data_IF_885373414936
#
_entry.id   IF_885373414936
#
_cell.length_a   1.000
_cell.length_b   1.000
_cell.length_c   1.000
_cell.angle_alpha   90.00
_cell.angle_beta   90.00
_cell.angle_gamma   90.00
#
_symmetry.space_group_name_H-M   'P 1'
#
loop_
_entity.id
_entity.type
_entity.pdbx_description
1 polymer ?
#
# COMPACT_ATOMS: atom_id res chain seq x y z
N UNK A 1 12.95 22.25 -16.17
CA UNK A 1 12.05 21.56 -15.71
C UNK A 1 11.66 22.68 -14.19
N UNK A 2 11.78 22.39 -12.98
CA UNK A 2 11.34 23.31 -11.76
C UNK A 2 11.39 24.91 -12.09
N UNK A 3 12.95 25.30 -12.09
CA UNK A 3 13.14 26.60 -12.30
C UNK A 3 12.46 27.19 -13.66
N UNK A 4 11.98 26.32 -14.80
CA UNK A 4 11.07 26.94 -15.40
C UNK A 4 9.65 27.39 -15.51
N UNK A 5 9.12 26.40 -14.52
CA UNK A 5 7.83 26.54 -14.63
C UNK A 5 7.84 27.65 -12.90
N UNK A 6 8.46 27.74 -12.19
CA UNK A 6 8.68 28.24 -11.15
C UNK A 6 9.88 28.87 -10.99
N UNK A 7 9.88 30.11 -11.55
CA UNK A 7 11.33 31.48 -12.24
C UNK A 7 11.83 32.34 -11.37
N UNK A 8 10.81 32.64 -9.92
CA UNK A 8 10.55 33.27 -9.34
C UNK A 8 10.54 32.44 -7.50
N UNK A 9 11.19 31.03 -7.43
CA UNK A 9 10.75 30.32 -6.94
C UNK A 9 12.47 31.44 -5.93
N UNK A 10 12.00 31.73 -4.51
CA UNK A 10 13.24 31.80 -3.73
C UNK A 10 13.89 30.42 -2.78
N UNK A 11 12.72 29.68 -2.43
CA UNK A 11 12.34 28.29 -1.36
C UNK A 11 13.47 27.64 -2.16
N UNK A 12 14.17 27.46 -0.73
CA UNK A 12 15.56 26.14 -1.65
C UNK A 12 15.01 24.81 -1.42
N UNK A 13 13.41 24.56 -1.43
CA UNK A 13 12.93 23.22 -1.35
C UNK A 13 11.29 23.71 -2.19
N UNK A 14 11.13 22.56 -3.29
CA UNK A 14 9.82 23.18 -3.76
C UNK A 14 8.83 21.89 -2.93
N UNK A 15 7.91 22.50 -2.41
CA UNK A 15 6.83 22.08 -1.42
C UNK A 15 5.43 21.86 -2.00
N UNK A 16 4.67 20.36 -2.48
CA UNK A 16 3.59 20.51 -2.83
C UNK A 16 2.43 21.79 -2.17
N UNK A 17 2.36 21.54 -1.27
CA UNK A 17 1.42 22.20 -0.04
C UNK A 17 1.68 23.65 -0.07
N UNK A 18 2.88 24.46 -0.29
CA UNK A 18 3.11 25.63 -0.28
C UNK A 18 2.50 26.32 -1.91
N UNK A 19 2.62 25.30 -2.86
CA UNK A 19 2.69 26.34 -4.08
C UNK A 19 0.98 25.72 -4.33
N UNK A 20 0.01 24.68 -3.91
CA UNK A 20 -1.00 24.75 -4.54
C UNK A 20 -2.58 25.73 -3.42
N UNK A 21 -1.99 25.89 -2.40
CA UNK A 21 -2.23 27.36 -1.59
C UNK A 21 -2.60 28.36 -2.69
N UNK A 22 -1.98 28.79 -3.65
CA UNK A 22 -1.90 29.45 -4.08
C UNK A 22 -2.47 29.83 -5.85
N UNK A 23 -3.90 29.98 -5.74
CA UNK A 23 -4.34 29.45 -6.72
C UNK A 23 -3.85 30.34 -8.53
N UNK A 24 -3.30 30.97 -8.10
CA UNK A 24 -2.17 31.61 -9.53
C UNK A 24 -1.23 30.31 -9.80
N UNK A 25 -0.58 29.92 -8.83
CA UNK A 25 0.03 28.25 -9.07
C UNK A 25 -0.43 27.08 -9.54
N UNK A 26 -1.87 26.69 -9.86
CA UNK A 26 -2.14 25.68 -10.24
C UNK A 26 -2.03 25.66 -11.68
N UNK A 27 -2.24 26.22 -12.42
CA UNK A 27 -1.90 26.33 -14.06
C UNK A 27 -0.60 25.71 -14.48
N UNK A 28 0.39 26.32 -13.44
CA UNK A 28 1.94 26.23 -13.22
C UNK A 28 2.36 24.76 -12.84
N UNK A 29 1.93 24.57 -11.82
CA UNK A 29 1.61 23.21 -11.31
C UNK A 29 1.24 22.17 -12.75
N UNK A 30 -0.04 21.94 -12.87
CA UNK A 30 -0.94 21.15 -14.33
C UNK A 30 0.88 21.12 -15.69
N UNK A 31 1.22 22.58 -15.13
CA UNK A 31 2.31 22.96 -16.67
C UNK A 31 3.50 21.49 -16.46
N UNK A 32 3.71 21.67 -15.21
CA UNK A 32 5.12 21.22 -14.76
C UNK A 32 4.97 19.44 -14.45
N UNK A 33 3.78 18.86 -14.26
CA UNK A 33 3.70 17.73 -14.03
C UNK A 33 3.15 17.34 -15.68
N UNK A 34 2.64 17.91 -16.43
CA UNK A 34 2.34 17.40 -17.69
C UNK A 34 3.69 17.19 -18.67
N UNK A 35 4.95 18.16 -18.27
CA UNK A 35 6.24 17.66 -18.57
C UNK A 35 7.07 16.90 -18.30
N UNK A 36 6.86 17.00 -16.85
CA UNK A 36 7.40 15.54 -15.90
C UNK A 36 6.87 14.58 -16.82
N UNK A 37 5.45 14.06 -17.00
CA UNK A 37 4.54 12.73 -16.51
C UNK A 37 4.98 12.77 -18.60
N UNK A 38 5.09 13.48 -19.29
CA UNK A 38 5.64 13.15 -20.84
C UNK A 38 6.85 13.13 -21.04
N UNK A 39 8.26 13.53 -20.51
CA UNK A 39 9.51 13.41 -20.72
C UNK A 39 9.98 12.71 -19.81
N UNK A 40 9.47 12.06 -18.78
CA UNK A 40 10.75 10.87 -18.14
C UNK A 40 9.53 10.01 -17.68
N UNK A 41 10.05 8.79 -17.47
CA UNK A 41 9.12 7.24 -16.89
C UNK A 41 8.73 7.65 -15.90
N UNK A 42 7.81 7.91 -15.30
CA UNK A 42 7.06 7.85 -13.89
C UNK A 42 6.03 7.46 -13.48
N UNK A 43 6.01 6.97 -12.35
CA UNK A 43 4.91 6.16 -11.50
C UNK A 43 4.48 6.78 -9.93
N UNK A 44 3.34 7.23 -10.10
CA UNK A 44 2.49 7.89 -9.00
C UNK A 44 1.45 6.52 -8.49
N UNK A 45 1.65 6.25 -7.37
CA UNK A 45 1.34 4.91 -6.46
C UNK A 45 0.24 5.57 -5.37
N UNK A 46 -0.84 5.55 -5.52
CA UNK A 46 -2.28 5.67 -4.66
C UNK A 46 -2.86 5.16 -3.79
N UNK A 47 -2.80 4.69 -2.27
CA UNK A 47 -3.25 4.11 -1.65
C UNK A 47 -4.60 4.54 -0.68
N UNK A 48 -5.48 3.86 -0.50
CA UNK A 48 -6.71 3.95 0.90
C UNK A 48 -6.09 3.31 2.04
N UNK A 49 -5.53 4.24 2.74
CA UNK A 49 -4.69 3.48 4.15
C UNK A 49 -5.72 2.94 5.07
N UNK A 50 -7.50 2.79 4.71
CA UNK A 50 -8.02 1.96 5.64
C UNK A 50 -8.62 0.75 4.67
N UNK A 51 -8.61 0.82 3.63
CA UNK A 51 -8.99 -0.35 2.78
C UNK A 51 -7.76 -1.32 3.42
N UNK A 52 -6.59 -0.93 3.26
CA UNK A 52 -5.13 -1.60 3.57
C UNK A 52 -5.42 -2.61 5.26
N UNK A 53 -5.46 -1.07 5.61
CA UNK A 53 -5.82 -1.53 6.94
C UNK A 53 -6.80 -2.89 6.94
N UNK A 54 -7.86 -2.62 6.23
CA UNK A 54 -8.72 -3.76 5.93
C UNK A 54 -8.34 -5.55 5.40
N UNK A 55 -7.97 -5.26 4.51
CA UNK A 55 -6.73 -6.03 3.59
C UNK A 55 -6.13 -6.63 4.55
N UNK A 56 -4.73 -5.75 5.48
CA UNK A 56 -3.88 -6.37 6.20
C UNK A 56 -4.79 -7.52 7.88
N UNK A 57 -5.66 -6.87 7.54
CA UNK A 57 -6.87 -7.66 8.73
C UNK A 57 -7.29 -9.11 8.07
N UNK A 58 -8.10 -8.76 6.97
CA UNK A 58 -7.77 -10.45 6.07
C UNK A 58 -6.83 -11.43 5.99
N UNK A 59 -5.93 -10.62 5.83
CA UNK A 59 -4.69 -11.50 5.55
C UNK A 59 -3.89 -12.23 6.88
N UNK A 60 -4.08 -11.33 8.18
CA UNK A 60 -3.76 -11.90 9.78
C UNK A 60 -4.74 -12.49 10.33
N UNK A 61 -6.37 -11.64 10.07
CA UNK A 61 -6.99 -11.98 11.16
C UNK A 61 -8.03 -13.22 10.55
N UNK A 62 -8.59 -13.40 9.50
CA UNK A 62 -8.62 -14.18 8.48
C UNK A 62 -8.41 -15.10 7.80
N UNK A 63 -7.26 -14.74 6.84
CA UNK A 63 -6.63 -16.21 6.39
C UNK A 63 -6.17 -16.96 6.81
N UNK A 64 -5.44 -17.21 7.84
CA UNK A 64 -4.88 -18.24 8.88
C UNK A 64 -5.94 -19.78 9.07
N UNK A 65 -6.71 -19.23 9.49
CA UNK A 65 -8.24 -19.63 9.98
C UNK A 65 -8.82 -20.83 8.58
N UNK A 66 -8.91 -19.72 7.50
CA UNK A 66 -9.51 -20.54 5.67
C UNK A 66 -8.18 -21.94 5.46
N UNK A 67 -6.67 -21.53 5.68
CA UNK A 67 -5.70 -21.78 5.24
C UNK A 67 -5.78 -23.69 6.21
N UNK A 68 -5.77 -23.42 7.73
CA UNK A 68 -5.94 -24.60 8.68
C UNK A 68 -7.28 -25.45 7.96
N UNK A 69 -8.52 -24.69 7.22
CA UNK A 69 -9.08 -25.52 6.63
C UNK A 69 -9.04 -26.50 5.47
N UNK A 70 -7.59 -25.78 4.55
CA UNK A 70 -6.97 -26.17 2.98
C UNK A 70 -7.85 -25.75 1.93
N UNK A 71 -8.68 -24.18 2.33
CA UNK A 71 -9.08 -23.56 1.57
C UNK A 71 -8.09 -22.18 1.13
N UNK A 72 -7.72 -22.29 0.25
CA UNK A 72 -6.78 -21.04 -0.83
C UNK A 72 -7.76 -19.71 -0.37
N UNK A 73 -7.48 -18.65 0.24
CA UNK A 73 -8.03 -17.59 0.72
C UNK A 73 -7.95 -16.30 -0.41
N UNK A 74 -6.88 -16.69 -1.26
CA UNK A 74 -5.83 -15.87 -2.02
C UNK A 74 -6.20 -16.07 -3.73
N UNK A 75 -7.03 -17.08 -3.44
CA UNK A 75 -7.15 -17.59 -5.45
C UNK A 75 -8.29 -16.70 -5.54
N UNK A 76 -7.78 -16.23 -6.41
CA UNK A 76 -8.59 -15.52 -7.55
C UNK A 76 -8.90 -14.32 -7.01
N UNK A 77 -8.30 -13.60 -6.45
CA UNK A 77 -8.19 -12.88 -5.14
C UNK A 77 -9.12 -12.32 -4.23
N UNK A 78 -9.92 -13.43 -3.65
CA UNK A 78 -11.15 -13.53 -2.51
C UNK A 78 -10.74 -12.60 -1.53
N UNK A 79 -9.57 -12.08 -0.78
CA UNK A 79 -9.08 -11.47 0.18
C UNK A 79 -9.25 -10.12 -0.11
N UNK A 80 -9.34 -9.19 -1.50
CA UNK A 80 -9.12 -8.22 -2.23
C UNK A 80 -10.97 -7.90 -2.17
N UNK A 81 -11.38 -9.01 -2.44
CA UNK A 81 -12.84 -9.15 -2.44
C UNK A 81 -13.80 -8.82 -1.16
N UNK A 82 -13.33 -9.46 -0.68
CA UNK A 82 -14.09 -9.46 0.87
C UNK A 82 -13.49 -8.00 1.95
N UNK A 83 -12.14 -7.37 1.48
CA UNK A 83 -11.85 -6.62 1.62
C UNK A 83 -12.36 -5.33 1.14
N UNK A 84 -12.64 -5.11 0.33
CA UNK A 84 -13.66 -4.19 -0.35
C UNK A 84 -15.01 -3.92 -0.04
N UNK A 85 -15.29 -5.42 0.45
CA UNK A 85 -17.00 -5.38 1.03
C UNK A 85 -16.58 -4.49 2.03
N UNK A 86 -15.86 -5.18 2.65
CA UNK A 86 -16.00 -4.94 4.64
C UNK A 86 -15.55 -3.39 4.61
N UNK A 87 -14.65 -2.69 3.61
CA UNK A 87 -14.48 -1.13 3.89
C UNK A 87 -15.60 -0.53 3.21
N UNK A 88 -16.44 -0.79 2.21
CA UNK A 88 -17.32 -0.16 2.15
C UNK A 88 -18.73 0.04 2.62
N UNK A 89 -18.78 -1.56 3.53
CA UNK A 89 -20.10 -1.70 4.83
C UNK A 89 -20.22 -2.25 5.80
N UNK A 90 -18.97 -2.15 6.27
CA UNK A 90 -18.41 -2.66 7.42
C UNK A 90 -19.17 -2.01 8.31
N UNK A 91 -18.78 -0.52 8.40
CA UNK A 91 -19.86 0.23 9.66
C UNK A 91 -21.42 -0.35 9.62
N UNK A 92 -22.01 -0.28 8.32
CA UNK A 92 -23.48 -0.20 8.28
C UNK A 92 -23.56 -2.11 8.63
N UNK A 93 -23.03 -2.63 8.20
CA UNK A 93 -22.97 -4.56 8.19
C UNK A 93 -23.22 -4.65 9.80
N UNK A 94 -21.71 -4.61 10.26
CA UNK A 94 -20.89 -4.89 11.26
C UNK A 94 -21.36 -3.78 12.70
N UNK A 95 -21.47 -2.55 12.31
CA UNK A 95 -21.81 -1.95 13.20
C UNK A 95 -21.07 -0.36 13.34
N UNK A 96 -21.59 0.87 13.33
CA UNK A 96 -20.87 1.59 14.08
C UNK A 96 -21.02 2.82 15.34
N UNK A 97 -20.01 2.39 16.09
CA UNK A 97 -18.67 2.80 16.02
C UNK A 97 -17.84 1.17 15.94
N UNK A 98 -18.79 -0.07 16.20
CA UNK A 98 -18.00 -1.39 16.69
C UNK A 98 -16.83 -1.71 16.10
N UNK A 99 -17.41 -1.79 14.18
CA UNK A 99 -16.15 -2.08 13.30
C UNK A 99 -15.09 -1.13 13.37
N UNK A 100 -14.98 0.16 13.35
CA UNK A 100 -13.67 0.92 14.18
C UNK A 100 -12.98 0.68 15.02
N UNK A 101 -14.26 0.01 16.30
CA UNK A 101 -13.48 -0.27 17.13
C UNK A 101 -12.44 -1.28 17.30
N UNK A 102 -13.16 -2.58 16.22
CA UNK A 102 -12.59 -3.83 16.17
C UNK A 102 -11.23 -3.18 15.14
N UNK A 103 -11.02 -2.35 14.42
CA UNK A 103 -10.05 -2.07 13.44
C UNK A 103 -8.88 -1.67 14.26
N UNK A 104 -9.54 -0.77 15.52
CA UNK A 104 -8.48 -0.06 16.27
C UNK A 104 -7.69 -0.84 17.08
N UNK A 105 -9.07 -1.83 17.45
CA UNK A 105 -8.32 -3.27 18.31
C UNK A 105 -7.04 -4.01 17.65
N UNK A 106 -7.19 -4.31 16.60
CA UNK A 106 -6.40 -5.21 15.60
C UNK A 106 -4.72 -4.12 15.64
N UNK A 107 -5.00 -3.35 15.12
CA UNK A 107 -4.07 -2.15 15.53
C UNK A 107 -3.09 -2.73 16.43
N UNK A 108 -3.67 -2.49 17.40
CA UNK A 108 -3.36 -2.12 18.71
C UNK A 108 -2.36 -3.54 19.22
N UNK A 109 -3.58 -4.69 19.07
CA UNK A 109 -2.87 -5.81 18.79
C UNK A 109 -1.52 -6.12 18.18
N UNK A 110 -2.05 -6.19 16.40
CA UNK A 110 -0.63 -5.85 15.65
C UNK A 110 0.89 -5.26 16.60
N UNK A 111 0.54 -4.18 16.90
CA UNK A 111 1.14 -3.55 17.48
C UNK A 111 2.21 -4.06 19.03
N UNK A 112 1.15 -4.14 20.14
CA UNK A 112 1.95 -4.98 21.56
C UNK A 112 1.99 -6.11 21.51
N UNK A 113 1.07 -6.96 20.81
CA UNK A 113 1.46 -8.76 20.37
C UNK A 113 1.31 -9.37 22.10
N UNK A 114 0.86 -8.57 23.20
CA UNK A 114 0.54 -9.16 24.16
C UNK A 114 -0.68 -10.00 24.30
N UNK A 115 -0.62 -11.32 25.36
CA UNK A 115 -1.88 -11.83 25.39
C UNK A 115 -3.08 -10.80 25.95
N UNK A 116 -2.91 -9.86 26.22
CA UNK A 116 -4.05 -9.08 26.91
C UNK A 116 -4.81 -8.82 24.99
N UNK A 117 -3.97 -7.84 24.66
CA UNK A 117 -4.08 -7.05 23.30
C UNK A 117 -4.85 -8.01 22.48
N UNK A 118 -4.60 -9.39 22.33
CA UNK A 118 -5.22 -10.25 21.51
C UNK A 118 -6.48 -10.48 21.93
N UNK A 119 -6.99 -10.71 23.08
CA UNK A 119 -8.16 -10.57 24.12
C UNK A 119 -9.10 -10.21 23.90
N UNK A 120 -8.41 -8.47 23.68
CA UNK A 120 -9.22 -7.14 23.50
C UNK A 120 -9.42 -7.09 22.02
N UNK A 121 -8.48 -7.69 21.09
CA UNK A 121 -9.39 -8.07 19.92
C UNK A 121 -10.31 -8.64 19.43
N UNK A 122 -10.51 -9.93 20.62
CA UNK A 122 -11.58 -11.23 19.97
C UNK A 122 -12.65 -10.44 21.00
N UNK A 123 -12.75 -9.72 22.07
CA UNK A 123 -13.36 -8.84 22.47
C UNK A 123 -14.18 -7.59 21.80
N UNK A 124 -13.25 -7.38 20.92
CA UNK A 124 -14.08 -6.20 20.20
C UNK A 124 -14.60 -7.15 18.66
N UNK A 125 -14.10 -7.71 18.34
CA UNK A 125 -14.97 -8.74 17.28
C UNK A 125 -15.99 -9.49 17.59
N UNK A 126 -16.11 -9.75 18.75
CA UNK A 126 -17.56 -10.22 19.56
C UNK A 126 -18.69 -8.62 19.70
N UNK A 127 -18.10 -7.85 19.70
CA UNK A 127 -19.10 -6.64 19.66
C UNK A 127 -19.97 -6.12 18.70
N UNK A 128 -19.64 -6.26 17.37
CA UNK A 128 -19.78 -6.10 16.39
C UNK A 128 -21.18 -7.08 16.05
N UNK A 129 -21.76 -6.90 14.59
CA UNK A 129 -23.04 -7.65 14.51
C UNK A 129 -22.43 -8.77 13.51
N UNK A 130 -21.27 -9.27 14.43
CA UNK A 130 -20.64 -10.31 12.84
C UNK A 130 -21.25 -11.45 12.51
N UNK A 131 -22.60 -12.04 13.38
CA UNK A 131 -23.37 -12.75 12.66
C UNK A 131 -23.88 -12.50 11.24
N UNK A 132 -24.07 -10.80 10.94
CA UNK A 132 -24.14 -10.65 9.67
C UNK A 132 -23.27 -11.17 8.37
N UNK A 133 -22.23 -11.16 8.94
CA UNK A 133 -20.95 -11.40 7.93
C UNK A 133 -19.72 -12.73 8.63
N UNK A 134 -20.51 -13.83 8.89
CA UNK A 134 -19.72 -14.71 9.70
C UNK A 134 -18.33 -15.15 8.96
N UNK A 135 -18.17 -15.29 7.88
CA UNK A 135 -17.03 -15.63 7.13
C UNK A 135 -15.86 -14.67 7.05
N UNK A 136 -16.03 -13.62 7.87
CA UNK A 136 -15.01 -12.14 7.72
C UNK A 136 -14.98 -11.97 9.25
N UNK A 137 -15.35 -12.49 10.55
CA UNK A 137 -15.85 -12.27 11.64
C UNK A 137 -15.49 -13.02 12.37
N UNK A 138 -16.30 -14.20 12.29
CA UNK A 138 -16.69 -15.34 12.50
C UNK A 138 -15.11 -15.62 13.15
N UNK A 139 -13.71 -16.30 12.28
CA UNK A 139 -12.24 -16.50 12.82
C UNK A 139 -12.29 -15.94 14.45
N UNK A 140 -12.23 -14.62 14.52
CA UNK A 140 -12.09 -13.90 15.56
C UNK A 140 -13.21 -14.58 16.49
N UNK A 141 -14.61 -13.88 16.25
CA UNK A 141 -15.46 -13.50 17.31
C UNK A 141 -16.12 -14.95 17.39
N UNK A 142 -16.13 -16.14 16.57
CA UNK A 142 -17.14 -17.57 17.25
C UNK A 142 -15.60 -18.19 18.09
N UNK A 143 -14.56 -18.65 17.09
CA UNK A 143 -13.64 -19.41 16.76
C UNK A 143 -12.12 -18.91 17.82
N UNK A 144 -12.12 -17.71 18.10
CA UNK A 144 -10.88 -16.98 18.74
C UNK A 144 -9.45 -17.74 17.93
N UNK A 145 -9.70 -17.73 16.71
CA UNK A 145 -8.84 -18.62 16.16
C UNK A 145 -7.54 -18.80 16.38
N UNK A 146 -6.74 -19.93 16.77
CA UNK A 146 -5.38 -19.79 17.13
C UNK A 146 -4.35 -19.22 16.42
N UNK A 147 -4.50 -20.08 14.69
CA UNK A 147 -3.64 -19.96 13.76
C UNK A 147 -3.64 -17.98 13.76
N UNK A 148 -4.89 -17.40 13.52
CA UNK A 148 -5.21 -16.32 13.35
C UNK A 148 -4.57 -15.18 14.58
N UNK A 149 -4.96 -15.68 16.03
CA UNK A 149 -3.80 -15.00 16.55
C UNK A 149 -2.16 -14.73 17.03
N UNK A 150 -2.05 -16.13 16.56
CA UNK A 150 -0.25 -16.28 16.00
C UNK A 150 0.24 -15.75 15.57
N UNK A 151 -0.50 -15.33 14.43
CA UNK A 151 -0.37 -14.63 12.58
C UNK A 151 -0.02 -13.28 13.27
N UNK A 152 -1.05 -12.37 13.92
CA UNK A 152 -0.68 -11.22 14.60
C UNK A 152 0.20 -11.15 15.47
N UNK A 153 0.29 -11.95 16.24
CA UNK A 153 1.34 -12.05 17.45
C UNK A 153 2.89 -12.75 16.67
N UNK A 154 3.06 -12.63 15.41
CA UNK A 154 4.47 -13.30 14.81
C UNK A 154 5.17 -12.15 15.08
N UNK A 155 6.78 -11.92 15.01
CA UNK A 155 7.69 -10.51 15.21
C UNK A 155 7.45 -10.44 13.84
N UNK A 156 7.90 -8.88 14.08
CA UNK A 156 7.92 -8.59 12.56
C UNK A 156 6.46 -7.79 11.83
N UNK A 157 5.79 -8.97 12.25
CA UNK A 157 4.18 -8.37 11.17
C UNK A 157 3.76 -6.94 12.48
N UNK A 158 3.58 -6.02 10.88
CA UNK A 158 2.60 -4.70 11.51
C UNK A 158 2.00 -4.13 10.52
N UNK A 159 1.18 -3.30 10.94
CA UNK A 159 0.24 -2.50 10.34
C UNK A 159 0.93 -1.00 9.31
N UNK A 160 1.84 -1.43 9.15
CA UNK A 160 2.82 -0.11 8.00
C UNK A 160 2.84 -0.03 6.67
N UNK A 161 1.87 0.97 6.03
CA UNK A 161 1.41 0.88 4.33
C UNK A 161 3.04 1.22 3.51
N UNK A 162 4.07 1.57 4.63
CA UNK A 162 5.22 1.60 4.13
C UNK A 162 5.33 0.97 2.94
N UNK A 163 6.09 -0.32 3.55
CA UNK A 163 6.44 -1.77 2.71
C UNK A 163 5.86 -1.93 1.59
N UNK A 164 4.57 -2.02 1.47
CA UNK A 164 3.77 -2.78 0.48
C UNK A 164 3.98 -1.45 -0.46
N UNK A 165 3.26 -0.34 0.20
CA UNK A 165 3.90 1.11 -1.00
C UNK A 165 4.98 0.58 -1.93
N UNK A 166 6.17 0.66 -1.16
CA UNK A 166 7.79 0.36 -1.65
C UNK A 166 7.77 -0.78 -2.83
N UNK A 167 7.00 -1.90 -2.38
CA UNK A 167 7.05 -3.44 -2.95
C UNK A 167 6.21 -3.17 -4.48
N UNK A 168 5.21 -2.29 -4.36
CA UNK A 168 4.27 -1.57 -5.76
C UNK A 168 4.94 -1.27 -6.08
N UNK A 169 5.87 -0.21 -5.75
CA UNK A 169 6.85 0.96 -6.30
C UNK A 169 7.93 0.19 -6.87
N UNK A 170 8.66 -0.48 -6.27
CA UNK A 170 9.66 -1.34 -7.01
C UNK A 170 9.41 -2.31 -8.01
N UNK A 171 7.93 -3.21 -8.22
CA UNK A 171 7.57 -4.14 -8.91
C UNK A 171 7.05 -3.07 -10.16
N UNK A 172 6.74 -2.06 -9.80
CA UNK A 172 6.47 -1.11 -10.81
C UNK A 172 8.21 -0.67 -11.78
N UNK A 173 8.50 -0.06 -11.49
CA UNK A 173 10.25 0.26 -11.73
C UNK A 173 10.50 -0.76 -12.42
N UNK A 174 10.83 -2.45 -11.91
CA UNK A 174 11.13 -3.40 -12.51
C UNK A 174 11.00 -3.72 -13.96
N UNK A 175 9.20 -3.21 -14.39
CA UNK A 175 8.54 -3.48 -15.48
C UNK A 175 8.83 -2.51 -16.62
N UNK A 176 8.96 -1.07 -15.67
CA UNK A 176 9.40 0.11 -16.47
C UNK A 176 11.03 0.13 -17.02
N UNK A 177 11.62 -0.19 -16.64
CA UNK A 177 13.25 0.07 -16.32
C UNK A 177 13.73 -1.07 -17.09
N UNK A 178 14.43 -1.05 -18.26
CA UNK A 178 15.40 -2.03 -19.08
C UNK A 178 16.55 -2.33 -18.88
N UNK A 179 17.18 -1.72 -17.73
CA UNK A 179 18.67 -1.58 -17.10
C UNK A 179 18.27 -1.50 -15.94
N UNK A 180 19.69 -2.05 -14.98
CA UNK A 180 19.39 -1.73 -13.43
C UNK A 180 19.56 -0.03 -13.28
N UNK A 181 18.98 -0.10 -11.98
CA UNK A 181 18.27 1.23 -11.69
C UNK A 181 18.85 1.69 -9.93
N UNK A 182 18.56 2.19 -9.81
CA UNK A 182 18.89 2.99 -8.27
C UNK A 182 17.71 4.00 -7.90
N UNK A 183 17.15 3.93 -6.65
CA UNK A 183 16.20 4.49 -5.96
C UNK A 183 16.48 5.35 -4.92
N UNK A 184 16.55 6.58 -5.71
CA UNK A 184 16.82 8.17 -3.84
C UNK A 184 15.03 8.34 -3.40
N UNK A 185 15.22 8.14 -2.16
CA UNK A 185 13.89 8.65 -0.97
C UNK A 185 14.26 9.73 -0.43
N UNK A 186 13.30 9.99 0.01
CA UNK A 186 13.42 11.29 1.33
C UNK A 186 14.05 10.96 2.51
N UNK A 187 14.44 11.37 3.39
CA UNK A 187 14.34 10.60 4.65
C UNK A 187 13.20 10.00 5.19
N UNK A 188 13.47 9.19 5.49
CA UNK A 188 11.97 8.30 6.51
C UNK A 188 12.10 7.51 7.15
N UNK A 189 12.53 8.00 8.61
CA UNK A 189 12.52 6.38 9.42
C UNK A 189 11.92 5.11 9.40
N UNK A 190 10.83 5.06 8.45
CA UNK A 190 10.27 3.75 8.10
C UNK A 190 11.48 3.27 7.54
N UNK A 191 11.94 3.69 6.26
CA UNK A 191 12.96 3.30 5.18
C UNK A 191 13.87 2.88 5.96
N UNK A 192 14.34 3.35 7.25
CA UNK A 192 15.45 3.18 8.60
C UNK A 192 15.03 1.67 8.76
N UNK A 193 14.00 1.27 8.91
CA UNK A 193 13.39 0.00 9.62
C UNK A 193 13.75 -1.43 8.25
N UNK A 194 13.42 -0.62 7.26
CA UNK A 194 13.26 -1.94 5.89
C UNK A 194 14.99 -2.23 5.16
N UNK A 195 15.39 -1.13 5.43
CA UNK A 195 16.96 -1.31 4.60
C UNK A 195 17.29 -2.63 4.57
N UNK A 196 17.49 -3.55 5.83
CA UNK A 196 17.77 -4.71 5.90
C UNK A 196 17.05 -5.67 4.57
N UNK A 197 15.89 -5.78 4.77
CA UNK A 197 14.78 -6.11 3.96
C UNK A 197 14.86 -6.02 2.81
N UNK A 198 15.20 -4.75 2.38
CA UNK A 198 15.33 -4.37 0.92
C UNK A 198 16.93 -4.79 0.50
N UNK A 199 17.85 -4.62 1.24
CA UNK A 199 19.28 -5.06 0.95
C UNK A 199 19.03 -6.59 0.50
N UNK A 200 18.37 -7.49 1.14
CA UNK A 200 18.38 -9.07 0.51
C UNK A 200 17.57 -9.20 -0.39
N UNK A 201 16.38 -8.69 -0.53
CA UNK A 201 15.95 -8.59 -2.01
C UNK A 201 16.50 -7.91 -3.33
N UNK A 202 17.67 -7.29 -2.93
CA UNK A 202 18.34 -6.54 -4.08
C UNK A 202 19.58 -7.79 -3.98
N UNK A 203 19.79 -8.30 -3.15
CA UNK A 203 21.39 -9.11 -3.06
C UNK A 203 20.44 -11.05 -3.42
N UNK A 204 19.45 -11.42 -3.68
CA UNK A 204 18.73 -12.09 -3.86
C UNK A 204 19.21 -12.67 -5.12
N UNK A 205 19.52 -13.68 -5.47
CA UNK A 205 20.09 -13.96 -6.75
C UNK A 205 19.37 -15.34 -7.57
N UNK A 206 18.33 -15.92 -7.12
CA UNK A 206 17.54 -16.78 -7.28
C UNK A 206 16.57 -16.47 -7.83
N UNK A 207 16.63 -17.62 -9.30
CA UNK A 207 15.77 -16.69 -10.75
C UNK A 207 13.95 -17.22 -10.91
N UNK A 208 13.43 -16.77 -9.87
CA UNK A 208 11.75 -16.56 -10.11
C UNK A 208 11.30 -15.44 -10.87
N UNK A 209 10.19 -16.03 -10.78
CA UNK A 209 8.85 -14.96 -11.73
C UNK A 209 7.33 -15.37 -10.72
N UNK A 210 6.94 -15.12 -10.23
CA UNK A 210 5.41 -14.78 -9.18
C UNK A 210 4.63 -13.93 -9.86
N UNK A 211 3.48 -14.37 -10.44
CA UNK A 211 2.53 -13.46 -10.96
C UNK A 211 1.79 -13.11 -9.52
N UNK A 212 1.30 -11.34 -9.56
CA UNK A 212 0.56 -10.99 -8.29
C UNK A 212 -0.61 -11.00 -9.60
N UNK A 213 -0.47 -10.20 -10.43
CA UNK A 213 -1.98 -9.64 -11.57
C UNK A 213 -1.65 -10.69 -12.55
N UNK A 214 -2.13 -9.25 -13.59
CA UNK A 214 -2.09 -9.09 -15.13
C UNK A 214 -0.96 -8.13 -15.74
N UNK A 215 -0.86 -7.54 -14.52
CA UNK A 215 0.55 -6.18 -14.32
C UNK A 215 1.38 -6.39 -13.84
N UNK A 216 1.23 -7.42 -12.87
CA UNK A 216 2.24 -7.04 -11.82
C UNK A 216 2.71 -8.63 -11.78
N UNK A 217 3.77 -8.69 -11.15
CA UNK A 217 5.15 -9.70 -10.83
C UNK A 217 5.77 -9.80 -9.88
N UNK A 218 6.38 -10.68 -9.09
CA UNK A 218 7.52 -10.25 -8.10
C UNK A 218 8.58 -11.19 -9.04
N UNK A 219 9.67 -10.28 -9.47
CA UNK A 219 10.84 -11.36 -10.73
C UNK A 219 12.06 -11.22 -9.43
N UNK A 220 12.69 -12.16 -9.63
CA UNK A 220 13.86 -12.10 -9.05
C UNK A 220 15.31 -12.48 -9.49
N UNK A 221 16.64 -12.48 -10.19
CA UNK A 221 16.91 -11.17 -9.60
C UNK A 221 16.67 -9.65 -9.98
N UNK A 222 16.20 -8.83 -8.85
CA UNK A 222 15.90 -7.46 -9.09
C UNK A 222 17.32 -6.65 -9.83
N UNK A 223 16.63 -5.87 -11.08
CA UNK A 223 17.00 -4.90 -11.76
C UNK A 223 17.45 -3.37 -10.52
N UNK A 224 17.09 -3.30 -9.61
CA UNK A 224 17.50 -2.60 -8.63
C UNK A 224 17.97 -2.81 -7.79
N UNK A 225 19.82 -2.09 -7.89
CA UNK A 225 20.98 -2.29 -7.23
C UNK A 225 21.19 -1.36 -6.32
N UNK A 226 20.11 -0.56 -5.93
CA UNK A 226 20.35 0.16 -4.32
C UNK A 226 19.18 0.92 -3.96
N UNK A 227 19.14 1.47 -2.70
CA UNK A 227 18.35 2.14 -2.21
C UNK A 227 19.07 2.93 -1.45
N UNK A 228 19.06 4.76 -1.38
CA UNK A 228 19.38 5.69 -0.67
C UNK A 228 18.96 6.85 -0.20
N UNK A 229 18.69 6.97 0.86
CA UNK A 229 18.15 8.28 1.36
C UNK A 229 19.38 9.80 0.82
N UNK A 230 18.19 10.31 1.10
CA UNK A 230 19.07 12.06 0.63
C UNK A 230 18.10 12.76 1.28
N UNK A 231 18.70 14.11 1.61
CA UNK A 231 18.04 15.34 1.75
C UNK A 231 17.44 16.00 0.80
N UNK A 232 15.41 16.06 0.52
CA UNK A 232 14.77 16.88 -0.28
C UNK A 232 15.44 18.15 -0.71
N UNK A 233 15.98 19.00 0.45
CA UNK A 233 16.89 20.43 -0.42
C UNK A 233 17.77 19.98 -1.08
N UNK A 234 18.51 19.06 -1.49
CA UNK A 234 19.30 18.76 -2.49
C UNK A 234 19.22 17.78 -3.35
N UNK A 235 17.85 17.50 -3.61
CA UNK A 235 17.69 16.61 -4.56
C UNK A 235 16.29 17.01 -5.73
N UNK A 236 16.33 17.66 -6.55
CA UNK A 236 15.36 18.34 -7.27
C UNK A 236 14.52 16.57 -8.30
N UNK A 237 15.02 15.86 -8.04
CA UNK A 237 13.81 14.66 -8.38
C UNK A 237 13.53 14.19 -6.96
N UNK A 238 13.77 14.34 -6.25
CA UNK A 238 12.71 13.67 -4.67
C UNK A 238 11.55 15.41 -4.80
N UNK A 239 12.20 16.12 -4.77
CA UNK A 239 10.91 17.40 -5.00
C UNK A 239 10.38 17.18 -5.71
N UNK A 240 10.29 17.05 -6.82
CA UNK A 240 9.51 16.80 -7.96
C UNK A 240 8.35 15.53 -7.46
N UNK A 241 8.76 14.65 -7.16
CA UNK A 241 8.87 13.13 -6.75
C UNK A 241 7.42 14.01 -5.85
N UNK A 242 7.38 14.73 -4.40
CA UNK A 242 6.49 15.01 -3.71
C UNK A 242 5.53 16.32 -4.70
N UNK A 243 6.23 16.87 -5.82
CA UNK A 243 5.01 17.56 -6.15
C UNK A 243 3.87 16.67 -6.70
N UNK A 244 4.53 15.89 -7.34
CA UNK A 244 3.68 14.30 -8.05
C UNK A 244 2.51 13.75 -7.20
N UNK A 245 3.16 13.50 -6.11
CA UNK A 245 2.40 12.89 -5.23
C UNK A 245 1.67 13.64 -4.06
N UNK A 246 1.64 14.68 -3.94
CA UNK A 246 0.98 16.06 -3.29
C UNK A 246 -0.39 16.18 -4.40
N UNK A 247 0.04 16.50 -6.09
CA UNK A 247 -0.74 16.87 -6.66
C UNK A 247 -2.11 15.79 -6.58
N UNK A 248 -1.58 14.44 -6.97
CA UNK A 248 -2.11 12.92 -7.37
C UNK A 248 -2.89 12.99 -5.44
N UNK A 249 -2.96 13.11 -4.30
CA UNK A 249 -3.45 13.09 -3.34
C UNK A 249 -4.85 14.08 -2.99
N UNK A 250 -4.10 15.57 -3.60
CA UNK A 250 -5.07 16.66 -3.48
C UNK A 250 -6.26 16.00 -4.53
N UNK A 251 -6.25 15.73 -5.85
CA UNK A 251 -7.04 15.71 -6.70
C UNK A 251 -7.84 14.28 -6.32
N UNK A 252 -7.28 13.61 -5.20
CA UNK A 252 -7.88 12.01 -4.61
C UNK A 252 -9.02 12.76 -4.04
N UNK A 253 -8.38 13.24 -3.37
CA UNK A 253 -9.55 13.91 -2.02
C UNK A 253 -10.37 15.15 -2.84
N UNK A 254 -10.42 15.53 -3.66
CA UNK A 254 -11.38 16.17 -4.55
C UNK A 254 -12.17 15.20 -5.36
N UNK A 255 -11.95 13.95 -5.54
CA UNK A 255 -12.54 13.42 -6.40
C UNK A 255 -13.57 12.43 -5.40
N UNK A 256 -13.32 12.05 -4.25
CA UNK A 256 -13.69 11.64 -3.39
C UNK A 256 -14.83 12.67 -2.42
N UNK A 257 -14.59 13.70 -2.81
CA UNK A 257 -16.05 14.50 -1.75
C UNK A 257 -14.98 15.03 -0.41
N UNK A 258 -13.82 14.64 -0.06
CA UNK A 258 -13.13 14.79 1.31
C UNK A 258 -12.62 16.59 0.76
N UNK A 259 -12.59 16.86 -0.13
CA UNK A 259 -11.95 18.48 -0.32
C UNK A 259 -13.25 19.17 -1.90
N UNK A 260 -13.61 20.55 -1.58
CA UNK A 260 -14.19 21.22 -2.29
C UNK A 260 -13.82 21.73 -3.11
N UNK A 261 -12.40 22.23 -3.25
CA UNK A 261 -11.60 23.27 -3.88
C UNK A 261 -9.81 22.57 -4.09
N UNK A 262 -9.48 22.69 -5.18
CA UNK A 262 -8.07 22.19 -5.50
C UNK A 262 -7.60 22.31 -7.02
N UNK A 263 -6.79 21.22 -7.51
CA UNK A 263 -6.23 20.96 -8.96
C UNK A 263 -7.85 20.19 -9.64
N UNK A 264 -8.02 20.25 -10.92
CA UNK A 264 -9.26 19.86 -10.74
C UNK A 264 -8.80 18.25 -11.42
N UNK A 265 -9.60 17.14 -10.31
CA UNK A 265 -8.65 16.06 -10.92
C UNK A 265 -8.82 15.49 -12.54
N UNK A 266 -10.12 15.81 -13.21
CA UNK A 266 -10.05 15.66 -14.64
C UNK A 266 -8.94 15.89 -15.52
N UNK A 267 -8.44 17.65 -15.19
CA UNK A 267 -7.48 17.80 -16.00
C UNK A 267 -6.80 17.02 -15.50
N UNK A 268 -5.97 17.03 -13.96
CA UNK A 268 -4.70 15.86 -13.69
C UNK A 268 -4.77 14.77 -14.33
N UNK A 269 -5.81 13.85 -13.87
CA UNK A 269 -5.63 12.24 -14.34
C UNK A 269 -5.58 12.49 -15.84
N UNK A 270 -5.68 13.37 -16.70
CA UNK A 270 -5.77 13.50 -18.38
C UNK A 270 -4.48 13.00 -18.61
N UNK A 271 -3.46 13.75 -17.60
CA UNK A 271 -2.13 14.24 -17.91
C UNK A 271 -1.00 12.51 -17.75
N UNK A 272 -1.71 10.96 -16.66
CA UNK A 272 -1.23 10.24 -16.78
C UNK A 272 -1.10 9.42 -17.91
N UNK A 273 -0.25 8.65 -18.89
CA UNK A 273 -0.53 7.84 -19.60
C UNK A 273 -1.00 6.64 -18.90
N UNK A 274 -1.45 5.30 -19.58
CA UNK A 274 -2.14 3.70 -18.99
C UNK A 274 -1.08 3.45 -18.67
N UNK A 275 0.21 3.80 -17.64
CA UNK A 275 1.02 3.01 -17.08
C UNK A 275 1.94 3.66 -16.05
N UNK A 276 1.73 4.96 -15.42
CA UNK A 276 2.52 5.94 -14.95
C UNK A 276 1.43 6.21 -13.32
N UNK A 277 0.10 5.55 -13.62
CA UNK A 277 -0.77 5.45 -12.51
C UNK A 277 -1.27 4.29 -12.02
N UNK A 278 -0.71 3.94 -10.31
CA UNK A 278 -1.19 2.68 -9.87
C UNK A 278 -2.24 2.61 -8.68
N UNK A 279 -3.02 2.58 -8.12
CA UNK A 279 -3.55 2.18 -7.08
C UNK A 279 -4.18 0.67 -5.99
N UNK A 280 -4.44 1.44 -4.99
CA UNK A 280 -5.14 0.42 -4.02
C UNK A 280 -6.61 0.87 -3.35
N UNK A 281 -7.48 0.88 -3.66
CA UNK A 281 -8.81 1.20 -3.41
C UNK A 281 -9.62 -0.09 -3.18
N UNK A 282 -10.21 -0.01 -2.62
CA UNK A 282 -11.62 -0.87 -2.48
C UNK A 282 -12.50 -0.87 -4.17
N UNK A 283 -12.97 -1.89 -4.46
CA UNK A 283 -13.72 -2.15 -5.59
C UNK A 283 -14.94 -2.79 -5.24
N UNK A 284 -16.45 -2.45 -5.73
CA UNK A 284 -17.75 -3.18 -5.61
C UNK A 284 -18.00 -4.10 -7.09
N UNK A 285 -16.97 -3.94 -8.00
CA UNK A 285 -16.61 -4.87 -9.18
C UNK A 285 -16.07 -5.90 -8.79
N UNK A 286 -16.78 -6.95 -8.24
CA UNK A 286 -16.16 -8.22 -7.87
C UNK A 286 -15.33 -9.33 -9.34
N UNK A 287 -15.77 -9.03 -10.24
CA UNK A 287 -16.05 -9.48 -11.24
C UNK A 287 -14.47 -9.04 -12.26
N UNK A 288 -14.68 -7.56 -12.43
CA UNK A 288 -13.42 -6.91 -12.36
C UNK A 288 -11.79 -7.04 -11.86
N UNK A 289 -12.41 -7.49 -10.57
CA UNK A 289 -11.36 -7.70 -9.34
C UNK A 289 -10.89 -9.33 -9.37
N UNK A 290 -11.40 -10.19 -9.55
CA UNK A 290 -11.52 -11.41 -10.01
C UNK A 290 -10.54 -11.84 -11.11
N UNK A 291 -11.08 -10.99 -12.42
CA UNK A 291 -10.51 -11.68 -13.67
C UNK A 291 -8.74 -11.03 -13.67
N UNK A 292 -8.95 -10.22 -13.04
CA UNK A 292 -7.63 -8.75 -12.93
C UNK A 292 -6.80 -9.68 -12.00
N UNK A 293 -7.02 -10.84 -11.11
CA UNK A 293 -6.32 -11.68 -10.53
C UNK A 293 -6.38 -13.26 -10.64
N UNK A 294 -6.80 -13.23 -11.70
CA UNK A 294 -7.08 -14.80 -11.99
C UNK A 294 -5.53 -15.18 -12.27
N UNK A 295 -5.62 -16.42 -11.73
CA UNK A 295 -4.23 -17.05 -11.70
C UNK A 295 -3.16 -16.30 -10.66
N UNK A 296 -3.35 -15.40 -9.75
CA UNK A 296 -2.61 -15.18 -8.99
C UNK A 296 -1.89 -16.14 -8.06
N UNK A 297 -0.39 -16.00 -7.99
CA UNK A 297 0.43 -16.89 -6.77
C UNK A 297 0.84 -15.92 -5.63
N UNK A 298 -0.68 -15.41 -5.26
CA UNK A 298 -0.01 -14.70 -3.52
C UNK A 298 0.59 -16.02 -2.79
N UNK A 299 -0.62 -16.90 -2.40
CA UNK A 299 0.14 -17.71 -1.68
C UNK A 299 1.70 -18.57 -1.76
N UNK A 300 1.95 -18.53 -3.10
CA UNK A 300 3.05 -19.00 -2.85
C UNK A 300 4.30 -18.28 -3.20
N UNK A 301 3.50 -16.38 -3.42
CA UNK A 301 4.68 -15.44 -3.03
C UNK A 301 5.06 -15.38 -1.73
N UNK A 302 3.88 -15.43 -0.74
CA UNK A 302 4.06 -15.75 0.78
C UNK A 302 4.95 -16.70 1.69
N UNK A 303 4.86 -18.12 1.12
CA UNK A 303 5.70 -18.70 0.79
C UNK A 303 7.07 -19.10 0.47
N UNK A 304 7.31 -18.53 -0.53
CA UNK A 304 8.85 -18.14 -0.91
C UNK A 304 9.41 -16.82 -0.26
N UNK A 305 8.53 -15.96 0.26
CA UNK A 305 9.01 -14.29 1.44
C UNK A 305 9.27 -15.11 2.88
N UNK A 306 8.66 -16.38 2.87
CA UNK A 306 8.47 -16.20 4.37
C UNK A 306 9.64 -17.27 4.11
N UNK A 307 9.96 -18.34 3.33
CA UNK A 307 11.48 -19.55 3.25
C UNK A 307 12.57 -18.72 3.18
N UNK A 308 12.73 -17.59 2.11
CA UNK A 308 14.01 -16.62 1.54
C UNK A 308 14.41 -15.64 2.50
N UNK A 309 13.41 -14.68 3.14
CA UNK A 309 13.49 -13.29 3.80
C UNK A 309 13.26 -13.44 5.01
N UNK A 310 12.00 -14.46 5.78
CA UNK A 310 11.73 -14.29 7.52
C UNK A 310 12.31 -14.36 8.56
N UNK A 311 13.73 -14.81 7.96
CA UNK A 311 14.69 -14.88 9.27
C UNK A 311 15.18 -13.81 9.82
N UNK A 312 14.95 -13.27 10.92
CA UNK A 312 15.01 -12.23 11.69
C UNK A 312 16.58 -11.96 11.85
N UNK A 313 16.53 -10.71 11.61
CA UNK A 313 17.83 -10.05 11.64
C UNK A 313 18.33 -10.63 13.26
N UNK A 314 19.73 -11.27 13.61
CA UNK A 314 20.33 -11.76 14.69
C UNK A 314 20.00 -10.73 15.61
N UNK A 315 19.53 -10.77 16.96
CA UNK A 315 19.52 -9.71 17.70
C UNK A 315 21.03 -9.64 18.37
N UNK A 316 21.66 -8.18 18.48
CA UNK A 316 22.54 -7.72 19.28
C UNK A 316 22.33 -7.23 20.07
#
# INVERSE_FOLDING_TARGET
>A
LIREHFPKLQANELKYRALSRRPGNRPRLIALLRDLLADYKSVTYVCDKRFLLVLMFCDYAVEPWYYDLGHNFYEDGQNYAMASLLTMTGRTLLGDPQFDEMLAAFQYAVKEKSADALRELVHAARTTSWHEFPEAIGPLAQYAAPACLSAIATPGVDTDAALVVLQSLISRMEVMSDQSYRVEHDRSKNLERYNVLLQRLIEHEDEVELRQTEIASFNFPLKLAEVRQVDSKDSPAVQLADVMIGAALEATHVMTGHRTDGIDPDELMSLYGENQFIHLVPSLDFEEQREFRQGTQAAEVIDYFAANFAKSVPEK
#
